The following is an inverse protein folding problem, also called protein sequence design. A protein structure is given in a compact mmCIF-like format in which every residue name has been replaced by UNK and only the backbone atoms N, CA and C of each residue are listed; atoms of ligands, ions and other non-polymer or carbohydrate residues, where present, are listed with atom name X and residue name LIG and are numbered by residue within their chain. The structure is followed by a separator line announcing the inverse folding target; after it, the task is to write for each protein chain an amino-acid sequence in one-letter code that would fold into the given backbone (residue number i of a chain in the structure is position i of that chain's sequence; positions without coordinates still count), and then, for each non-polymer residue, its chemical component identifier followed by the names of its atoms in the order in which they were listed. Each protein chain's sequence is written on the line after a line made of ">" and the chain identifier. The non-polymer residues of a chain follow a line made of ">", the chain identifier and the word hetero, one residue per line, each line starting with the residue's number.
data_IF_889511269362
#
_entry.id   IF_889511269362
#
_cell.length_a   1.000
_cell.length_b   1.000
_cell.length_c   1.000
_cell.angle_alpha   90.00
_cell.angle_beta   90.00
_cell.angle_gamma   90.00
#
_symmetry.space_group_name_H-M   'P 1'
#
loop_
_entity.id
_entity.type
_entity.pdbx_description
1 polymer ?
#
# COMPACT_ATOMS: atom_id res chain seq x y z
N UNK A 1 4.61 4.91 -12.76
CA UNK A 1 5.24 4.98 -11.60
C UNK A 1 4.16 4.33 -10.55
N UNK A 2 4.76 3.23 -9.51
CA UNK A 2 4.18 2.53 -8.62
C UNK A 2 3.88 3.19 -7.19
N UNK A 3 3.15 3.24 -6.65
CA UNK A 3 3.07 3.52 -5.12
C UNK A 3 2.87 2.08 -4.04
N UNK A 4 3.77 1.72 -2.99
CA UNK A 4 2.99 0.86 -2.71
C UNK A 4 2.36 1.26 -0.84
N UNK A 5 1.44 0.75 -0.41
CA UNK A 5 0.95 1.21 0.67
C UNK A 5 0.29 2.61 0.56
N UNK A 6 -0.83 3.14 0.99
CA UNK A 6 -0.88 4.62 1.11
C UNK A 6 -1.63 5.39 2.91
N UNK A 7 -0.27 4.84 3.52
CA UNK A 7 -0.33 5.20 4.79
C UNK A 7 -0.74 6.69 5.14
N UNK A 8 -0.54 7.06 6.47
CA UNK A 8 -0.75 8.80 6.78
C UNK A 8 0.25 9.54 6.03
N UNK A 9 -0.88 10.39 5.49
CA UNK A 9 -0.25 11.60 5.14
C UNK A 9 1.19 11.42 3.59
N UNK A 10 0.45 9.99 3.10
CA UNK A 10 1.35 9.59 1.79
C UNK A 10 1.07 10.73 0.81
N UNK A 11 -0.09 11.49 0.38
CA UNK A 11 -0.47 12.45 -0.17
C UNK A 11 0.20 13.64 -0.39
N UNK A 12 0.75 13.88 1.18
CA UNK A 12 1.57 15.32 1.43
C UNK A 12 2.97 15.01 0.99
N UNK A 13 3.58 13.34 1.38
CA UNK A 13 5.06 13.40 0.92
C UNK A 13 5.06 13.19 -0.69
N UNK A 14 4.42 12.78 -1.36
CA UNK A 14 4.37 12.96 -2.77
C UNK A 14 4.20 13.97 -3.54
N UNK A 15 3.57 15.01 -2.59
CA UNK A 15 4.11 16.33 -3.43
C UNK A 15 5.47 16.84 -2.49
N UNK A 16 5.65 16.78 -1.40
CA UNK A 16 6.96 17.01 -1.16
C UNK A 16 8.06 16.70 -1.52
N UNK A 17 8.25 15.44 -2.55
CA UNK A 17 8.85 14.33 -3.34
C UNK A 17 9.26 15.14 -4.78
N UNK A 18 8.20 16.40 -5.01
CA UNK A 18 8.07 16.55 -6.44
C UNK A 18 7.09 15.45 -6.81
N UNK A 19 6.57 14.44 -6.44
CA UNK A 19 5.79 13.29 -7.48
C UNK A 19 4.06 14.04 -7.23
N UNK A 20 3.47 13.45 -8.64
CA UNK A 20 2.25 14.25 -8.64
C UNK A 20 1.55 12.83 -8.27
N UNK A 21 0.51 12.54 -7.83
CA UNK A 21 -0.29 11.43 -7.31
C UNK A 21 -1.13 10.96 -8.96
N UNK A 22 -1.21 11.86 -9.91
CA UNK A 22 -1.55 11.64 -11.18
C UNK A 22 -1.04 11.06 -11.92
N UNK A 23 0.41 10.60 -11.52
CA UNK A 23 1.29 10.05 -12.44
C UNK A 23 1.18 8.53 -11.78
N UNK A 24 0.55 8.03 -10.71
CA UNK A 24 0.78 6.32 -10.29
C UNK A 24 0.12 5.64 -10.90
N UNK A 25 0.57 4.68 -11.45
CA UNK A 25 0.11 3.78 -12.45
C UNK A 25 -0.46 2.63 -11.99
N UNK A 26 -0.17 2.29 -10.53
CA UNK A 26 -0.60 1.29 -9.63
C UNK A 26 -0.76 1.73 -8.39
N UNK A 27 -1.51 1.26 -7.55
CA UNK A 27 -0.95 1.38 -5.92
C UNK A 27 -1.41 -0.06 -5.94
N UNK A 28 -0.51 -0.62 -4.72
CA UNK A 28 -0.26 -2.07 -4.21
C UNK A 28 -0.55 -1.67 -2.90
N UNK A 29 -0.98 -2.64 -2.17
CA UNK A 29 -0.81 -2.67 -0.70
C UNK A 29 -0.27 -4.32 -0.06
N UNK A 30 0.04 -3.79 0.98
CA UNK A 30 0.89 -4.97 1.65
C UNK A 30 0.15 -5.67 2.55
N UNK A 31 -1.02 -4.86 3.28
CA UNK A 31 -1.97 -5.57 3.91
C UNK A 31 -2.97 -4.53 4.05
N UNK A 32 -3.94 -4.67 5.50
CA UNK A 32 -5.48 -3.91 5.58
C UNK A 32 -4.98 -3.27 6.76
N UNK A 33 -3.79 -3.10 7.79
CA UNK A 33 -3.60 -2.10 8.65
C UNK A 33 -4.24 -0.59 8.11
N UNK A 34 -4.53 0.16 9.25
CA UNK A 34 -4.94 1.89 9.52
C UNK A 34 -3.97 2.41 8.53
N UNK A 35 -2.68 2.32 9.08
CA UNK A 35 -1.57 3.07 8.73
C UNK A 35 -0.67 2.73 7.37
N UNK A 36 -1.48 2.05 6.94
CA UNK A 36 -1.40 1.35 5.26
C UNK A 36 -1.79 1.76 4.86
N UNK A 37 -3.77 1.74 4.82
CA UNK A 37 -4.50 2.34 3.92
C UNK A 37 -5.11 3.78 4.26
N UNK A 38 -4.79 4.22 5.42
CA UNK A 38 -5.60 5.53 5.76
C UNK A 38 -6.00 6.85 4.71
N UNK A 39 -4.86 6.78 4.34
CA UNK A 39 -4.80 7.88 2.71
C UNK A 39 -5.67 7.95 1.99
N UNK A 40 -5.96 6.81 1.53
CA UNK A 40 -6.52 5.99 0.31
C UNK A 40 -7.61 6.74 -0.30
N UNK A 41 -8.33 7.38 0.25
CA UNK A 41 -9.72 8.72 -0.44
C UNK A 41 -9.32 9.42 -0.84
N UNK A 42 -8.22 10.38 0.23
CA UNK A 42 -7.36 11.66 -0.13
C UNK A 42 -5.95 11.65 -1.48
N UNK A 43 -5.89 10.68 -1.06
CA UNK A 43 -4.64 10.32 -2.24
C UNK A 43 -5.32 9.88 -3.99
N UNK A 44 -6.61 9.48 -3.95
CA UNK A 44 -7.40 9.65 -4.92
C UNK A 44 -7.81 10.89 -5.91
N UNK A 45 -8.51 11.50 -4.17
CA UNK A 45 -9.07 13.02 -4.91
C UNK A 45 -7.89 13.44 -4.94
N UNK A 46 -7.33 13.76 -4.31
CA UNK A 46 -5.68 13.98 -4.95
C UNK A 46 -5.30 14.69 -6.30
N UNK A 47 -5.76 13.01 -6.72
CA UNK A 47 -5.08 12.51 -8.40
C UNK A 47 -5.86 13.15 -9.16
N UNK A 48 -7.56 13.31 -8.83
CA UNK A 48 -8.26 13.73 -9.83
C UNK A 48 -8.29 15.33 -9.86
N UNK A 49 -7.91 16.29 -8.83
CA UNK A 49 -7.55 17.73 -8.61
C UNK A 49 -6.19 17.89 -9.40
N UNK A 50 -5.16 17.19 -9.60
CA UNK A 50 -4.02 17.10 -10.44
C UNK A 50 -4.33 16.47 -11.81
N UNK A 51 -5.40 16.42 -12.52
CA UNK A 51 -5.47 16.30 -13.68
C UNK A 51 -5.46 14.91 -14.29
N UNK A 52 -5.47 13.86 -13.03
CA UNK A 52 -5.24 12.24 -13.25
C UNK A 52 -6.42 11.79 -14.33
N UNK A 53 -6.47 11.36 -15.42
CA UNK A 53 -7.59 10.97 -16.73
C UNK A 53 -7.56 9.46 -16.52
N UNK A 54 -7.04 9.06 -15.36
CA UNK A 54 -6.93 7.30 -15.47
C UNK A 54 -7.27 6.45 -14.54
N UNK A 55 -8.07 5.58 -14.62
CA UNK A 55 -8.94 5.03 -13.75
C UNK A 55 -7.85 4.19 -12.75
N UNK A 56 -7.99 4.22 -11.29
CA UNK A 56 -7.34 3.34 -10.46
C UNK A 56 -7.08 2.35 -10.37
N UNK A 57 -6.31 1.59 -10.76
CA UNK A 57 -5.53 0.24 -10.51
C UNK A 57 -5.00 -0.01 -8.83
N UNK A 58 -5.77 -1.12 -8.12
CA UNK A 58 -5.50 -1.36 -6.80
C UNK A 58 -5.30 -2.79 -6.93
N UNK A 59 -4.02 -3.35 -5.88
CA UNK A 59 -4.04 -4.49 -5.85
C UNK A 59 -3.62 -4.28 -4.29
N UNK A 60 -4.27 -5.90 -3.74
CA UNK A 60 -4.42 -6.05 -2.26
C UNK A 60 -4.49 -7.20 -2.16
N UNK A 61 -4.90 -7.35 -0.66
CA UNK A 61 -5.49 -8.65 -0.09
C UNK A 61 -6.45 -8.97 -0.05
N UNK A 62 -6.54 -10.13 -0.08
CA UNK A 62 -8.51 -10.29 0.22
C UNK A 62 -8.60 -9.58 1.26
N UNK A 63 -9.84 -9.09 0.53
CA UNK A 63 -10.66 -7.94 1.33
C UNK A 63 -10.57 -6.06 0.76
N UNK A 64 -9.98 -6.33 0.35
CA UNK A 64 -9.29 -4.61 -0.35
C UNK A 64 -10.58 -4.08 -1.35
N UNK A 65 -11.12 -5.11 -2.03
CA UNK A 65 -12.25 -4.49 -2.49
C UNK A 65 -14.05 -4.41 -2.32
N UNK A 66 -13.63 -5.06 -0.71
CA UNK A 66 -14.72 -4.48 0.07
C UNK A 66 -14.23 -3.03 1.07
N UNK A 67 -13.11 -3.11 1.30
CA UNK A 67 -12.50 -1.97 1.78
C UNK A 67 -12.58 -0.90 0.93
N UNK A 68 -12.05 -1.08 -0.34
CA UNK A 68 -12.65 0.55 -1.22
C UNK A 68 -13.72 0.78 -1.24
N UNK A 69 -14.69 -0.32 -1.76
CA UNK A 69 -16.42 0.07 -2.04
C UNK A 69 -16.94 1.29 -1.04
N UNK A 70 -16.31 0.60 -0.22
CA UNK A 70 -16.91 0.81 1.79
C UNK A 70 -16.39 2.49 2.25
N UNK A 71 -15.15 2.56 1.43
CA UNK A 71 -14.56 4.61 1.69
C UNK A 71 -15.33 5.08 0.47
N UNK A 72 -15.52 4.64 -0.72
CA UNK A 72 -16.18 5.23 -2.02
C UNK A 72 -17.50 5.11 -1.19
N UNK A 73 -18.38 4.36 -0.53
CA UNK A 73 -20.02 4.74 -0.32
C UNK A 73 -19.55 6.07 0.66
N UNK A 74 -18.92 5.88 1.73
CA UNK A 74 -18.76 6.70 2.58
C UNK A 74 -18.66 7.96 2.22
N UNK A 75 -17.96 8.59 1.59
CA UNK A 75 -17.30 9.81 0.76
C UNK A 75 -18.70 10.29 -0.53
N UNK A 76 -19.78 9.27 -0.91
CA UNK A 76 -20.44 9.51 -1.98
C UNK A 76 -20.95 10.97 -1.95
N UNK A 77 -21.79 11.48 -1.31
CA UNK A 77 -21.87 12.59 -1.24
C UNK A 77 -21.10 13.92 -1.73
N UNK A 78 -20.21 13.91 -0.55
CA UNK A 78 -19.02 14.80 -1.01
C UNK A 78 -18.44 14.66 -2.52
N UNK A 79 -18.32 13.67 -2.76
CA UNK A 79 -18.01 13.53 -4.30
C UNK A 79 -19.00 13.59 -5.48
N UNK A 80 -20.21 13.79 -5.13
CA UNK A 80 -21.07 13.87 -6.30
C UNK A 80 -21.35 15.38 -6.29
N UNK A 81 -20.95 15.83 -4.92
CA UNK A 81 -21.23 17.41 -4.92
C UNK A 81 -19.91 17.51 -5.81
N UNK A 82 -18.42 17.60 -5.78
CA UNK A 82 -17.67 18.10 -6.27
C UNK A 82 -17.13 17.73 -7.64
N UNK A 83 -17.80 16.74 -8.22
CA UNK A 83 -18.19 16.65 -9.53
C UNK A 83 -19.31 17.68 -10.31
N UNK A 84 -20.53 18.01 -9.46
CA UNK A 84 -21.41 18.73 -9.74
C UNK A 84 -20.68 20.19 -9.98
N UNK A 85 -19.89 20.95 -9.13
CA UNK A 85 -19.55 21.99 -9.11
C UNK A 85 -18.14 22.29 -9.76
N UNK A 86 -17.68 21.14 -9.42
CA UNK A 86 -15.80 21.55 -10.49
C UNK A 86 -15.99 21.31 -11.79
N UNK A 87 -17.09 20.41 -12.36
CA UNK A 87 -17.25 20.21 -13.95
C UNK A 87 -15.91 19.80 -14.70
N UNK A 88 -14.70 19.30 -14.18
CA UNK A 88 -13.62 19.16 -14.46
C UNK A 88 -13.86 17.86 -15.73
N UNK A 89 -12.65 17.58 -17.00
CA UNK A 89 -12.75 17.36 -17.85
C UNK A 89 -13.15 15.46 -17.93
N UNK A 90 -12.84 14.79 -16.80
CA UNK A 90 -12.94 14.05 -16.26
C UNK A 90 -13.17 13.29 -15.49
N UNK A 91 -13.94 12.52 -15.06
CA UNK A 91 -14.36 11.93 -13.63
C UNK A 91 -13.41 10.15 -13.98
N UNK A 92 -12.48 10.02 -14.47
CA UNK A 92 -11.63 9.14 -14.85
C UNK A 92 -10.95 8.55 -13.49
N UNK A 93 -10.20 9.51 -13.03
CA UNK A 93 -9.79 9.23 -11.75
C UNK A 93 -10.28 9.04 -10.29
N UNK A 94 -11.83 9.29 -10.49
CA UNK A 94 -12.99 8.66 -9.19
C UNK A 94 -13.31 6.98 -9.22
N UNK A 95 -13.06 7.09 -10.49
CA UNK A 95 -13.05 5.29 -10.93
C UNK A 95 -11.93 4.70 -10.54
N UNK A 96 -12.10 2.96 -9.99
CA UNK A 96 -11.12 1.69 -9.77
C UNK A 96 -11.14 0.60 -10.30
N UNK A 97 -9.92 -0.21 -9.98
CA UNK A 97 -10.45 -1.76 -10.34
C UNK A 97 -9.32 -2.33 -9.38
N UNK A 98 -9.82 -3.28 -8.62
CA UNK A 98 -9.47 -3.90 -7.19
C UNK A 98 -9.13 -5.17 -7.88
N UNK A 99 -7.66 -5.27 -7.86
CA UNK A 99 -7.48 -6.82 -8.21
C UNK A 99 -6.78 -8.08 -6.59
N UNK A 100 -7.94 -8.48 -6.05
CA UNK A 100 -7.55 -9.13 -4.78
C UNK A 100 -6.29 -10.10 -4.67
N UNK A 101 -5.28 -10.01 -4.23
CA UNK A 101 -3.93 -11.46 -4.59
C UNK A 101 -4.39 -12.27 -3.99
N UNK A 102 -3.79 -13.26 -4.58
CA UNK A 102 -3.77 -14.97 -4.11
C UNK A 102 -2.49 -15.10 -3.33
N UNK A 103 -2.37 -16.07 -2.68
CA UNK A 103 -1.29 -16.29 -1.64
C UNK A 103 0.02 -16.06 -2.25
N UNK A 104 0.36 -16.61 -3.28
CA UNK A 104 1.61 -16.21 -3.98
C UNK A 104 1.53 -15.69 -5.97
N UNK A 105 2.01 -15.11 -6.34
CA UNK A 105 2.10 -14.88 -7.44
C UNK A 105 2.60 -13.46 -8.51
N UNK A 106 2.76 -13.46 -9.79
CA UNK A 106 3.62 -12.54 -10.18
C UNK A 106 2.27 -11.55 -11.30
N UNK A 107 2.64 -10.40 -11.02
CA UNK A 107 1.62 -8.83 -12.23
C UNK A 107 3.05 -8.65 -12.65
N UNK A 108 2.47 -7.86 -13.73
CA UNK A 108 3.24 -6.99 -14.72
C UNK A 108 2.67 -5.50 -14.88
N UNK A 109 3.30 -4.56 -14.41
CA UNK A 109 2.56 -3.09 -14.59
C UNK A 109 3.58 -2.43 -15.36
N UNK A 110 3.49 -1.99 -16.82
CA UNK A 110 4.62 -1.29 -17.56
C UNK A 110 5.40 -2.72 -17.96
N UNK A 111 6.53 -1.90 -17.33
CA UNK A 111 8.01 -3.03 -18.27
C UNK A 111 7.84 -3.51 -16.69
N UNK A 112 7.75 -3.69 -15.69
CA UNK A 112 8.11 -3.63 -14.25
C UNK A 112 7.35 -5.38 -14.15
N UNK A 113 8.19 -6.07 -13.84
CA UNK A 113 7.47 -7.32 -13.56
C UNK A 113 7.52 -7.82 -11.75
N UNK A 114 6.47 -7.77 -11.26
CA UNK A 114 6.56 -7.72 -9.73
C UNK A 114 6.00 -8.93 -9.04
N UNK A 115 6.69 -9.53 -8.47
CA UNK A 115 6.49 -11.16 -8.07
C UNK A 115 6.16 -10.14 -6.72
N UNK A 116 4.78 -11.20 -6.00
CA UNK A 116 4.06 -10.95 -4.36
C UNK A 116 3.63 -12.52 -3.92
N UNK A 117 4.48 -12.64 -2.76
CA UNK A 117 4.61 -13.33 -1.53
C UNK A 117 3.43 -13.15 -0.19
N UNK A 118 2.89 -14.12 0.48
CA UNK A 118 2.72 -14.19 1.53
C UNK A 118 4.10 -13.60 2.52
N UNK A 119 3.91 -12.93 3.71
CA UNK A 119 4.55 -13.05 4.83
C UNK A 119 4.06 -13.03 6.29
N UNK A 120 4.48 -13.31 7.12
CA UNK A 120 3.94 -13.81 8.72
C UNK A 120 3.89 -12.35 9.38
N UNK A 121 2.70 -11.66 9.08
CA UNK A 121 2.20 -10.52 10.08
C UNK A 121 0.98 -10.83 11.06
N UNK A 122 1.30 -11.95 11.52
CA UNK A 122 0.34 -12.69 12.78
C UNK A 122 -0.13 -11.38 13.20
N UNK A 123 -1.31 -11.00 14.18
CA UNK A 123 -2.32 -12.09 13.50
C UNK A 123 -3.50 -11.57 12.21
N UNK A 124 -2.95 -10.89 11.47
CA UNK A 124 -3.52 -10.41 9.84
C UNK A 124 -3.40 -11.80 9.12
N UNK A 125 -4.38 -11.95 8.57
CA UNK A 125 -4.65 -13.25 7.74
C UNK A 125 -4.20 -13.27 6.45
N UNK A 126 -3.58 -11.95 5.51
CA UNK A 126 -3.25 -11.43 4.61
C UNK A 126 -2.32 -10.17 4.51
N UNK A 127 -0.88 -10.84 4.56
CA UNK A 127 0.05 -9.96 4.61
C UNK A 127 1.21 -10.24 3.37
N UNK A 128 1.25 -9.34 2.36
CA UNK A 128 2.67 -9.49 1.34
C UNK A 128 3.38 -8.48 1.05
N UNK A 129 4.64 -9.15 0.74
CA UNK A 129 6.14 -8.65 0.35
C UNK A 129 5.68 -8.78 -0.96
N UNK A 130 6.62 -8.16 -1.43
CA UNK A 130 6.80 -7.51 -2.99
C UNK A 130 7.96 -7.49 -3.67
N UNK A 131 8.63 -8.41 -4.70
CA UNK A 131 9.78 -8.74 -5.35
C UNK A 131 9.44 -7.62 -6.56
N UNK A 132 10.09 -6.49 -7.01
CA UNK A 132 10.28 -5.84 -8.22
C UNK A 132 11.58 -5.71 -9.02
N UNK A 133 11.16 -6.36 -10.45
CA UNK A 133 12.24 -6.75 -11.65
C UNK A 133 12.44 -5.79 -12.52
N UNK A 134 13.50 -5.22 -13.28
CA UNK A 134 13.50 -4.12 -13.91
C UNK A 134 15.23 -4.24 -14.16
N UNK A 135 15.14 -4.05 -15.47
CA UNK A 135 16.32 -3.96 -15.98
C UNK A 135 17.93 -4.60 -15.29
N UNK A 136 17.56 -6.20 -14.95
CA UNK A 136 18.56 -7.06 -14.38
C UNK A 136 18.30 -6.61 -12.89
N UNK A 137 18.01 -6.20 -12.18
CA UNK A 137 17.48 -4.96 -11.02
C UNK A 137 16.51 -5.39 -10.05
N UNK A 138 17.02 -5.81 -8.92
CA UNK A 138 15.88 -6.51 -7.88
C UNK A 138 15.59 -5.97 -7.00
N UNK A 139 14.49 -4.88 -6.43
CA UNK A 139 14.31 -4.68 -5.83
C UNK A 139 12.84 -5.62 -4.80
N UNK A 140 13.48 -5.71 -3.44
CA UNK A 140 12.40 -6.89 -2.75
C UNK A 140 12.06 -5.62 -1.35
N UNK A 141 10.72 -5.69 -1.14
CA UNK A 141 10.11 -4.77 -0.28
C UNK A 141 9.69 -5.88 0.83
N UNK A 142 9.79 -6.00 2.35
CA UNK A 142 8.92 -6.72 3.16
C UNK A 142 7.31 -6.73 3.15
N UNK A 143 7.11 -5.40 3.13
CA UNK A 143 5.98 -5.20 4.36
C UNK A 143 5.83 -5.37 5.23
N UNK A 144 4.74 -5.44 6.43
CA UNK A 144 5.10 -5.57 8.01
C UNK A 144 4.97 -7.32 7.91
N UNK A 145 5.84 -8.08 8.82
CA UNK A 145 6.48 -9.51 8.63
C UNK A 145 7.39 -9.16 10.16
N UNK A 146 7.37 -11.03 10.68
CA UNK A 146 8.05 -11.12 11.22
C UNK A 146 9.45 -11.70 10.31
N UNK A 147 10.77 -12.09 11.03
CA UNK A 147 11.27 -13.30 10.29
C UNK A 147 10.57 -14.52 9.65
N UNK A 148 10.66 -14.39 8.20
CA UNK A 148 10.20 -15.60 7.69
C UNK A 148 10.70 -16.32 6.51
N UNK A 149 10.63 -17.52 6.04
CA UNK A 149 10.96 -18.10 4.92
C UNK A 149 10.72 -17.51 3.66
N UNK A 150 9.59 -16.87 3.80
CA UNK A 150 9.42 -16.60 2.75
C UNK A 150 9.66 -15.34 1.96
N UNK A 151 10.25 -14.79 3.02
CA UNK A 151 10.53 -13.23 2.84
C UNK A 151 12.22 -13.48 2.88
N UNK A 152 12.67 -14.27 3.05
CA UNK A 152 13.89 -14.75 2.79
C UNK A 152 14.22 -15.17 1.53
N UNK A 153 13.89 -16.03 1.08
CA UNK A 153 13.75 -16.62 -0.24
C UNK A 153 13.61 -15.69 -1.49
N UNK A 154 12.46 -14.93 -0.97
CA UNK A 154 12.21 -14.02 -1.84
C UNK A 154 13.21 -12.43 -2.33
N UNK A 155 13.93 -12.53 -0.96
CA UNK A 155 14.79 -11.00 -0.55
C UNK A 155 16.13 -11.57 -1.07
N UNK A 156 16.44 -13.42 -1.63
CA UNK A 156 17.76 -13.78 -2.20
C UNK A 156 18.30 -13.09 -3.43
N UNK A 157 19.18 -12.72 -3.46
CA UNK A 157 19.95 -11.96 -4.51
C UNK A 157 19.24 -10.74 -5.06
N UNK A 158 18.99 -9.95 -4.10
CA UNK A 158 18.17 -8.26 -3.99
C UNK A 158 19.33 -7.43 -4.26
N UNK A 159 19.11 -6.71 -4.98
CA UNK A 159 20.18 -5.42 -5.19
C UNK A 159 19.80 -4.49 -3.87
N UNK A 160 18.97 -4.29 -3.60
CA UNK A 160 18.20 -3.49 -2.17
C UNK A 160 16.77 -4.42 -1.35
N UNK A 161 17.03 -4.35 -0.34
CA UNK A 161 16.10 -5.14 0.52
C UNK A 161 15.75 -3.54 1.33
N UNK A 162 14.24 -3.35 0.93
CA UNK A 162 13.65 -2.30 2.02
C UNK A 162 12.69 -3.35 3.09
N UNK A 163 13.39 -3.29 4.30
CA UNK A 163 12.84 -4.24 5.32
C UNK A 163 12.51 -3.19 6.37
N UNK A 164 10.95 -3.45 6.92
CA UNK A 164 10.56 -2.93 8.28
C UNK A 164 11.62 -2.63 9.69
N UNK A 165 12.03 -2.35 10.17
CA UNK A 165 12.40 -2.29 11.45
C UNK A 165 12.36 -1.77 12.66
N UNK A 166 12.03 -2.56 13.61
CA UNK A 166 11.48 -2.21 14.79
C UNK A 166 12.81 -1.41 16.38
N UNK A 167 12.79 -0.27 16.94
CA UNK A 167 13.59 0.10 17.71
C UNK A 167 13.23 -0.33 18.66
N UNK A 168 14.10 -1.68 19.82
CA UNK A 168 13.82 -1.86 21.11
C UNK A 168 13.84 -0.67 21.62
N UNK A 169 14.58 0.18 21.68
CA UNK A 169 14.82 1.15 22.61
C UNK A 169 13.86 2.30 22.88
N UNK A 170 13.17 2.48 21.06
CA UNK A 170 12.25 3.20 21.41
C UNK A 170 10.80 2.41 21.82
N UNK A 171 10.88 1.31 21.95
CA UNK A 171 9.67 0.45 22.58
C UNK A 171 9.58 0.59 23.98
N UNK A 172 10.66 0.50 25.01
CA UNK A 172 10.94 0.98 26.58
C UNK A 172 10.47 1.89 26.70
N UNK A 173 10.44 3.01 25.71
CA UNK A 173 9.86 4.72 26.37
C UNK A 173 7.67 4.67 26.71
N UNK A 174 7.90 3.28 25.62
CA UNK A 174 6.19 3.23 25.26
C UNK A 174 5.99 2.03 25.92
N UNK A 175 6.52 1.28 26.32
CA UNK A 175 5.79 -0.06 27.20
C UNK A 175 5.16 0.36 28.41
N UNK A 176 5.17 1.46 29.13
CA UNK A 176 4.48 1.68 30.32
C UNK A 176 2.71 1.78 29.74
N UNK A 177 2.84 1.76 28.15
CA UNK A 177 1.40 2.02 27.80
C UNK A 177 0.49 0.64 26.87
N UNK A 178 1.65 -0.67 27.15
CA UNK A 178 0.96 -1.80 26.14
C UNK A 178 0.82 -3.15 27.39
N UNK A 179 0.31 -3.92 27.23
CA UNK A 179 0.05 -5.03 27.66
C UNK A 179 1.48 -5.84 27.58
N UNK A 180 1.91 -6.60 28.56
CA UNK A 180 2.89 -7.83 28.72
C UNK A 180 2.75 -8.26 27.08
N UNK A 181 1.94 -8.90 27.03
CA UNK A 181 1.22 -9.85 25.71
C UNK A 181 1.26 -8.80 24.35
N UNK A 182 1.29 -7.91 24.57
CA UNK A 182 1.14 -6.92 23.23
C UNK A 182 3.19 -6.59 23.22
N UNK A 183 3.75 -6.61 24.04
CA UNK A 183 5.52 -6.12 24.37
C UNK A 183 6.11 -7.41 23.29
N UNK A 184 5.65 -8.27 24.11
CA UNK A 184 5.71 -10.07 23.93
C UNK A 184 5.80 -10.37 22.24
N UNK A 185 4.34 -9.82 21.63
CA UNK A 185 3.79 -9.91 20.12
C UNK A 185 5.08 -9.42 19.39
N UNK A 186 5.44 -7.78 20.08
CA UNK A 186 6.15 -6.90 18.81
C UNK A 186 7.63 -7.12 19.23
N UNK A 187 8.14 -7.90 19.67
CA UNK A 187 9.62 -8.42 19.74
C UNK A 187 9.89 -9.42 18.95
N UNK A 188 8.67 -10.17 18.60
CA UNK A 188 8.60 -11.47 17.17
C UNK A 188 9.44 -10.61 15.87
N UNK A 189 9.01 -8.97 16.04
CA UNK A 189 9.08 -8.59 14.92
C UNK A 189 10.55 -8.19 14.69
#
# INVERSE_FOLDING_TARGET
>A
KILIDCGSGVTQRLNQSKNSSADIDALLLTHLHTDHVIDLYQLIISSWHSDRDSIWKIYGPKGTKKFVDKIFSAWKIERELRISYEKRKSTNALKYKVYELKKNGSIKINDIKIKYFEVDHKPVPYAYGFSFYNNNKKLTISGDTRPCESLMQNALNSDVLLHEVFIEYEMNKTSKLRTKKTLHNVKEY
#
